data_IF_709498968673
#
_entry.id   IF_709498968673
#
_cell.length_a   1.000
_cell.length_b   1.000
_cell.length_c   1.000
_cell.angle_alpha   90.00
_cell.angle_beta   90.00
_cell.angle_gamma   90.00
#
_symmetry.space_group_name_H-M   'P 1'
#
loop_
_entity.id
_entity.type
_entity.pdbx_description
1 polymer ?
#
# COMPACT_ATOMS: atom_id res chain seq x y z
N UNK A 1 4.16 -2.22 20.04
CA UNK A 1 5.07 -0.80 19.29
C UNK A 1 6.29 -0.78 20.40
N UNK A 2 7.43 0.14 19.89
CA UNK A 2 8.17 -0.08 20.95
C UNK A 2 8.12 1.29 22.28
N UNK A 3 7.24 2.40 21.69
CA UNK A 3 6.63 3.39 22.36
C UNK A 3 5.58 2.66 23.48
N UNK A 4 5.07 2.15 23.38
CA UNK A 4 3.99 1.61 23.68
C UNK A 4 4.44 0.39 24.80
N UNK A 5 5.19 0.09 24.30
CA UNK A 5 6.50 -1.10 25.77
C UNK A 5 7.45 -0.06 26.59
N UNK A 6 7.79 1.01 26.29
CA UNK A 6 8.48 2.29 26.71
C UNK A 6 7.44 2.97 28.00
N UNK A 7 6.09 3.36 27.64
CA UNK A 7 5.46 3.73 28.59
C UNK A 7 4.92 2.85 29.16
N UNK A 8 4.91 1.60 29.04
CA UNK A 8 4.51 0.73 30.05
C UNK A 8 5.82 0.42 31.37
N UNK A 9 6.75 0.21 30.76
CA UNK A 9 8.05 0.26 31.33
C UNK A 9 8.55 1.26 32.31
N UNK A 10 8.11 2.78 31.90
CA UNK A 10 8.17 3.96 32.31
C UNK A 10 7.03 4.28 33.69
N UNK A 11 5.91 3.06 33.71
CA UNK A 11 4.93 3.17 34.58
C UNK A 11 5.14 2.43 35.81
N UNK A 12 5.57 0.63 35.22
CA UNK A 12 5.94 0.45 36.19
C UNK A 12 7.52 -0.04 37.31
N UNK A 13 8.11 0.96 36.18
CA UNK A 13 9.22 1.83 37.27
C UNK A 13 8.81 2.57 38.32
N UNK A 14 7.56 3.78 37.93
CA UNK A 14 7.21 4.52 38.58
C UNK A 14 6.79 4.56 39.59
N UNK A 15 5.63 3.08 39.67
CA UNK A 15 5.18 2.28 40.26
C UNK A 15 5.98 1.74 41.45
N UNK A 16 7.05 0.94 41.02
CA UNK A 16 7.94 0.23 41.71
C UNK A 16 9.04 1.38 42.45
N UNK A 17 9.13 2.57 42.14
CA UNK A 17 9.65 3.41 43.07
C UNK A 17 8.78 4.33 44.13
N UNK A 18 8.15 4.46 44.07
CA UNK A 18 6.65 4.97 44.84
C UNK A 18 6.84 3.65 46.04
N UNK A 19 6.66 2.38 45.36
CA UNK A 19 6.42 1.16 46.29
C UNK A 19 7.80 0.72 47.57
N UNK A 20 8.99 1.58 46.86
CA UNK A 20 10.32 1.15 47.92
C UNK A 20 9.99 2.01 48.90
N UNK A 21 10.00 3.23 48.32
CA UNK A 21 10.06 4.43 49.03
C UNK A 21 9.51 4.02 50.72
N UNK A 22 10.70 4.54 51.77
CA UNK A 22 10.21 4.25 53.35
C UNK A 22 10.43 5.40 53.84
N UNK A 23 9.41 6.20 54.32
CA UNK A 23 9.69 7.52 55.21
C UNK A 23 8.91 8.51 54.67
N UNK A 24 9.16 9.97 54.92
CA UNK A 24 8.31 11.11 54.09
C UNK A 24 9.14 11.47 53.31
N UNK A 25 8.24 10.83 51.93
CA UNK A 25 8.78 11.32 50.82
C UNK A 25 8.53 12.48 50.17
N UNK A 26 8.13 13.72 50.42
CA UNK A 26 8.85 14.91 50.49
C UNK A 26 10.11 15.31 50.96
N UNK A 27 10.81 14.12 51.81
CA UNK A 27 12.21 14.66 52.13
C UNK A 27 13.26 13.99 51.09
N UNK A 28 12.80 13.11 50.20
CA UNK A 28 13.67 12.41 49.23
C UNK A 28 13.56 12.82 48.04
N UNK A 29 14.68 13.62 47.54
CA UNK A 29 14.85 14.74 46.64
C UNK A 29 15.14 14.13 45.10
N UNK A 30 15.97 12.86 45.58
CA UNK A 30 16.23 11.74 44.16
C UNK A 30 15.37 11.21 44.00
N UNK A 31 13.97 10.76 44.50
CA UNK A 31 12.93 10.24 44.09
C UNK A 31 12.09 11.60 43.49
N UNK A 32 12.29 12.74 43.72
CA UNK A 32 11.36 13.84 43.52
C UNK A 32 11.75 14.15 41.81
N UNK A 33 12.80 14.45 41.52
CA UNK A 33 13.58 14.32 40.70
C UNK A 33 12.95 13.10 40.06
N UNK A 34 13.17 12.03 40.01
CA UNK A 34 13.40 10.95 39.53
C UNK A 34 11.90 10.23 39.02
N UNK A 35 10.99 11.24 39.57
CA UNK A 35 9.27 11.22 39.16
C UNK A 35 8.96 12.19 38.25
N UNK A 36 9.81 13.14 38.46
CA UNK A 36 9.71 14.12 37.48
C UNK A 36 10.28 14.15 36.15
N UNK A 37 11.82 13.32 35.89
CA UNK A 37 11.88 12.88 34.65
C UNK A 37 11.01 11.66 33.90
N UNK A 38 10.65 10.99 34.85
CA UNK A 38 9.84 9.56 34.53
C UNK A 38 8.27 10.68 33.64
N UNK A 39 7.54 11.55 34.79
CA UNK A 39 6.18 12.14 33.99
C UNK A 39 6.90 12.70 33.02
N UNK A 40 8.48 13.58 32.67
CA UNK A 40 8.45 13.96 31.45
C UNK A 40 8.43 13.48 29.97
N UNK A 41 9.36 12.49 30.39
CA UNK A 41 9.04 11.12 29.36
C UNK A 41 8.07 10.65 28.77
N UNK A 42 7.15 10.16 30.02
CA UNK A 42 5.63 9.95 29.66
C UNK A 42 4.87 10.55 29.09
N UNK A 43 4.95 11.80 29.16
CA UNK A 43 3.94 12.99 28.44
C UNK A 43 4.95 13.02 27.20
N UNK A 44 5.97 12.82 27.02
CA UNK A 44 6.50 13.27 25.39
C UNK A 44 6.48 11.51 24.95
N UNK A 45 6.76 10.29 25.20
CA UNK A 45 5.77 9.32 24.92
C UNK A 45 4.68 9.29 24.30
N UNK A 46 3.80 9.71 24.89
CA UNK A 46 2.36 10.05 24.46
C UNK A 46 2.24 10.79 23.58
N UNK A 47 2.57 12.20 23.93
CA UNK A 47 2.44 12.83 22.60
C UNK A 47 2.72 12.59 21.28
N UNK A 48 4.15 11.80 21.20
CA UNK A 48 4.58 10.75 20.32
C UNK A 48 3.66 9.55 19.52
N UNK A 49 2.78 8.73 20.30
CA UNK A 49 2.04 8.20 19.76
C UNK A 49 0.87 8.86 19.38
N UNK A 50 0.28 9.57 20.20
CA UNK A 50 -0.89 10.23 19.89
C UNK A 50 -0.35 11.02 18.03
N UNK A 51 0.60 11.75 17.75
CA UNK A 51 1.35 11.90 16.60
C UNK A 51 1.41 10.87 15.76
N UNK A 52 1.64 10.08 16.02
CA UNK A 52 1.84 8.66 15.09
C UNK A 52 0.41 7.69 14.54
N UNK A 53 -0.34 7.91 15.77
CA UNK A 53 -2.14 8.00 15.25
C UNK A 53 -2.45 8.63 14.33
N UNK A 54 -2.15 9.91 14.25
CA UNK A 54 -2.66 10.95 13.18
C UNK A 54 -1.96 10.85 12.06
N UNK A 55 -0.65 10.37 12.12
CA UNK A 55 -0.04 9.87 10.82
C UNK A 55 -0.29 9.03 10.14
N UNK A 56 -0.81 7.84 11.37
CA UNK A 56 -0.86 6.19 10.24
C UNK A 56 -2.30 6.66 9.87
N UNK A 57 -3.50 7.45 10.14
CA UNK A 57 -4.51 8.05 9.74
C UNK A 57 -4.63 8.81 8.72
N UNK A 58 -3.75 9.74 8.03
CA UNK A 58 -3.03 10.25 7.23
C UNK A 58 -2.32 9.16 5.75
N UNK A 59 -1.84 8.36 6.45
CA UNK A 59 -1.46 7.34 5.40
C UNK A 59 -1.92 6.57 4.91
N UNK A 60 -3.18 6.19 5.57
CA UNK A 60 -4.35 5.08 5.79
C UNK A 60 -5.21 5.87 4.03
N UNK A 61 -5.21 7.05 4.67
CA UNK A 61 -6.65 7.69 3.75
C UNK A 61 -5.56 8.26 2.47
N UNK A 62 -4.51 8.30 2.28
CA UNK A 62 -3.07 8.59 1.21
C UNK A 62 -3.32 7.04 0.39
N UNK A 63 -3.28 6.25 0.95
CA UNK A 63 -2.93 4.64 0.24
C UNK A 63 -3.99 4.47 -0.18
N UNK A 64 -5.33 4.70 0.43
CA UNK A 64 -6.72 4.17 -0.11
C UNK A 64 -7.14 5.14 -1.52
N UNK A 65 -6.57 6.19 -1.66
CA UNK A 65 -6.17 7.10 -3.16
C UNK A 65 -5.71 6.21 -3.99
N UNK A 66 -4.54 5.25 -3.84
CA UNK A 66 -3.90 4.79 -4.65
C UNK A 66 -4.18 3.22 -4.89
N UNK A 67 -5.69 2.98 -4.51
CA UNK A 67 -6.04 1.57 -4.27
C UNK A 67 -6.82 1.18 -5.70
N UNK A 68 -6.85 2.41 -6.50
CA UNK A 68 -7.33 1.91 -8.17
C UNK A 68 -6.19 1.50 -9.23
N UNK A 69 -5.19 2.42 -8.70
CA UNK A 69 -4.18 2.15 -9.59
C UNK A 69 -3.21 0.62 -8.77
N UNK A 70 -3.26 0.47 -7.83
CA UNK A 70 -2.79 -0.90 -7.37
C UNK A 70 -4.08 -2.41 -8.35
N UNK A 71 -5.32 -1.81 -7.92
CA UNK A 71 -6.37 -2.88 -8.81
C UNK A 71 -6.03 -3.38 -9.68
N UNK A 72 -5.54 -1.88 -10.81
CA UNK A 72 -5.42 -1.53 -11.95
C UNK A 72 -4.45 -3.18 -12.38
N UNK A 73 -3.39 -2.71 -11.83
CA UNK A 73 -2.10 -3.12 -11.85
C UNK A 73 -2.30 -5.01 -11.21
N UNK A 74 -3.07 -5.30 -10.65
CA UNK A 74 -3.48 -6.50 -10.34
C UNK A 74 -3.92 -7.20 -11.82
N UNK A 75 -5.21 -6.28 -12.30
CA UNK A 75 -5.86 -7.45 -13.52
C UNK A 75 -4.67 -7.26 -14.49
N UNK A 76 -3.79 -6.17 -14.61
CA UNK A 76 -3.13 -6.33 -15.98
C UNK A 76 -1.75 -7.20 -15.90
N UNK A 77 -1.68 -7.72 -14.51
CA UNK A 77 -0.70 -9.05 -13.87
C UNK A 77 -1.21 -10.24 -14.35
N UNK A 78 -2.23 -10.54 -14.02
CA UNK A 78 -3.34 -11.56 -14.11
C UNK A 78 -3.50 -12.19 -16.04
N UNK A 79 -3.78 -10.64 -16.52
CA UNK A 79 -4.20 -10.85 -17.80
C UNK A 79 -2.82 -11.38 -18.65
N UNK A 80 -1.57 -10.82 -18.14
CA UNK A 80 -0.53 -10.93 -18.50
C UNK A 80 0.06 -12.60 -18.60
N UNK A 81 -0.29 -13.03 -17.23
CA UNK A 81 0.05 -14.42 -16.67
C UNK A 81 -0.88 -15.96 -17.27
N UNK A 82 -2.16 -15.27 -17.77
CA UNK A 82 -2.79 -15.98 -18.46
C UNK A 82 -2.79 -16.51 -19.73
N UNK A 83 -1.78 -15.21 -20.16
CA UNK A 83 -1.85 -15.51 -22.09
C UNK A 83 -0.81 -16.92 -22.06
N UNK A 84 -0.35 -17.38 -21.20
CA UNK A 84 0.39 -18.77 -21.13
C UNK A 84 -0.59 -19.82 -21.15
N UNK A 85 -2.02 -20.06 -20.95
CA UNK A 85 -3.16 -20.88 -21.56
C UNK A 85 -3.04 -20.71 -23.07
N UNK A 86 -3.03 -19.53 -23.52
CA UNK A 86 -2.95 -19.52 -24.95
C UNK A 86 -1.65 -20.11 -25.76
N UNK A 87 -0.65 -19.78 -24.86
CA UNK A 87 0.54 -20.69 -25.62
C UNK A 87 1.37 -20.11 -24.66
N UNK A 88 2.04 -21.96 -23.99
CA UNK A 88 3.00 -22.11 -23.15
C UNK A 88 4.24 -21.24 -23.32
N UNK A 89 4.99 -20.66 -24.09
CA UNK A 89 5.75 -19.69 -24.40
C UNK A 89 5.81 -18.35 -23.72
N UNK A 90 4.58 -18.08 -23.51
CA UNK A 90 4.16 -16.56 -23.24
C UNK A 90 4.01 -16.49 -21.93
N UNK A 91 5.12 -16.74 -20.98
CA UNK A 91 5.07 -16.70 -19.76
C UNK A 91 6.21 -15.38 -18.90
N UNK A 92 5.78 -15.03 -18.17
CA UNK A 92 5.90 -14.02 -17.35
C UNK A 92 5.72 -13.98 -15.79
N UNK A 93 7.25 -13.57 -15.08
CA UNK A 93 7.19 -13.52 -13.75
C UNK A 93 6.70 -12.20 -13.51
N UNK A 94 6.43 -12.74 -11.78
CA UNK A 94 6.04 -10.91 -11.48
C UNK A 94 6.62 -10.11 -11.33
N UNK A 95 8.32 -10.65 -11.12
CA UNK A 95 9.35 -9.34 -10.92
C UNK A 95 9.51 -8.85 -11.85
N UNK A 96 9.49 -9.14 -13.03
CA UNK A 96 9.70 -8.71 -14.34
C UNK A 96 8.78 -7.70 -14.57
N UNK A 97 7.21 -8.14 -14.85
CA UNK A 97 6.20 -7.23 -14.46
C UNK A 97 6.22 -5.91 -12.96
N UNK A 98 6.75 -6.34 -11.92
CA UNK A 98 6.73 -5.03 -11.05
C UNK A 98 7.71 -4.14 -11.75
N UNK A 99 8.98 -4.67 -12.37
CA UNK A 99 9.78 -3.46 -13.12
C UNK A 99 9.08 -2.74 -14.18
N UNK A 100 7.82 -2.96 -14.93
CA UNK A 100 7.16 -2.59 -15.48
C UNK A 100 6.28 -1.32 -14.98
N UNK A 101 5.70 -2.08 -14.25
CA UNK A 101 4.72 -1.19 -12.88
C UNK A 101 5.49 0.11 -12.45
N UNK A 102 6.74 -0.27 -11.64
CA UNK A 102 7.59 0.80 -10.94
C UNK A 102 7.75 1.80 -12.38
N UNK A 103 8.31 1.38 -13.81
CA UNK A 103 8.80 2.30 -14.85
C UNK A 103 7.21 2.80 -15.26
N UNK A 104 6.11 2.36 -15.31
CA UNK A 104 4.62 3.43 -15.39
C UNK A 104 4.90 4.01 -14.64
N UNK A 105 4.77 4.11 -13.06
CA UNK A 105 4.93 4.72 -12.07
C UNK A 105 5.54 6.09 -12.57
N UNK A 106 6.82 5.71 -12.68
CA UNK A 106 7.79 7.10 -12.66
C UNK A 106 7.58 7.96 -14.20
N UNK A 107 7.07 6.81 -15.25
CA UNK A 107 7.05 7.84 -16.55
C UNK A 107 5.49 8.71 -16.51
N UNK A 108 4.32 7.88 -15.96
CA UNK A 108 3.04 8.69 -15.70
C UNK A 108 3.35 10.57 -15.66
N UNK A 109 2.24 11.04 -16.09
CA UNK A 109 2.68 12.62 -15.96
C UNK A 109 2.05 12.90 -14.39
N UNK A 110 3.19 14.16 -13.83
CA UNK A 110 2.88 14.16 -12.31
C UNK A 110 1.55 15.64 -12.52
N UNK A 111 0.94 15.38 -11.79
CA UNK A 111 -0.24 16.14 -11.19
C UNK A 111 -1.02 16.35 -9.49
N UNK A 112 -0.72 17.84 -9.41
CA UNK A 112 -1.21 17.81 -8.01
C UNK A 112 -2.74 17.32 -7.35
N UNK A 113 -3.30 17.12 -8.72
CA UNK A 113 -5.03 16.55 -8.33
C UNK A 113 -4.46 15.01 -8.30
N UNK A 114 -4.65 14.24 -7.06
CA UNK A 114 -4.84 13.09 -6.74
C UNK A 114 -5.51 12.02 -8.08
N UNK A 115 -7.07 12.81 -8.28
CA UNK A 115 -7.96 11.98 -9.46
C UNK A 115 -7.18 11.88 -10.42
N UNK A 116 -6.52 13.09 -11.54
CA UNK A 116 -5.66 13.00 -12.29
C UNK A 116 -4.37 12.67 -12.46
N UNK A 117 -3.82 12.27 -11.37
CA UNK A 117 -2.30 11.77 -11.05
C UNK A 117 -3.04 10.21 -11.30
N UNK A 118 -3.61 9.59 -10.56
CA UNK A 118 -4.58 8.16 -10.68
C UNK A 118 -4.77 8.16 -12.17
N UNK A 119 -5.13 8.65 -13.07
CA UNK A 119 -5.95 8.41 -14.06
C UNK A 119 -4.74 8.43 -15.49
N UNK A 120 -3.84 9.42 -15.31
CA UNK A 120 -2.49 9.06 -15.64
C UNK A 120 -1.75 8.10 -15.53
N UNK A 121 -1.77 7.56 -14.45
CA UNK A 121 -0.61 6.28 -13.40
C UNK A 121 -1.51 5.14 -14.71
N UNK A 122 -2.89 4.95 -14.52
CA UNK A 122 -4.09 4.19 -15.26
C UNK A 122 -3.51 4.12 -16.35
N UNK A 123 -3.69 4.82 -17.23
CA UNK A 123 -3.74 4.70 -18.91
C UNK A 123 -1.88 4.69 -19.16
N UNK A 124 -0.85 5.29 -18.16
CA UNK A 124 0.65 4.84 -18.44
C UNK A 124 0.74 3.57 -18.01
N UNK A 125 0.27 2.82 -17.25
CA UNK A 125 0.77 1.39 -16.86
C UNK A 125 -0.04 0.40 -17.89
N UNK A 126 -1.68 0.94 -18.24
CA UNK A 126 -1.53 -0.05 -19.35
C UNK A 126 -0.74 0.15 -20.88
N UNK A 127 -0.53 1.43 -21.26
CA UNK A 127 -0.12 0.98 -22.08
C UNK A 127 1.35 0.70 -22.26
N UNK A 128 1.84 0.74 -21.11
CA UNK A 128 3.32 0.15 -20.73
C UNK A 128 3.17 -1.12 -20.97
N UNK A 129 2.52 -1.85 -20.29
CA UNK A 129 2.22 -3.82 -20.23
C UNK A 129 1.71 -4.47 -21.18
N UNK A 130 0.77 -2.98 -21.78
CA UNK A 130 0.85 -3.91 -23.39
C UNK A 130 1.89 -3.67 -24.60
N UNK A 131 2.27 -3.09 -24.56
CA UNK A 131 3.80 -2.53 -25.54
C UNK A 131 4.48 -3.50 -24.71
N UNK A 132 5.29 -4.17 -23.65
CA UNK A 132 5.73 -4.99 -22.81
C UNK A 132 5.42 -6.39 -23.20
N UNK A 133 4.11 -7.12 -23.02
CA UNK A 133 3.60 -8.42 -23.66
C UNK A 133 3.73 -8.56 -24.93
N UNK A 134 3.11 -6.97 -25.67
CA UNK A 134 3.64 -7.25 -27.64
C UNK A 134 5.06 -7.62 -27.50
N UNK A 135 5.96 -7.17 -26.89
CA UNK A 135 7.28 -7.87 -27.28
C UNK A 135 7.75 -9.24 -27.15
N UNK A 136 6.64 -10.01 -26.66
CA UNK A 136 6.79 -11.29 -26.67
C UNK A 136 5.77 -11.83 -27.33
N UNK A 137 4.97 -11.55 -27.47
CA UNK A 137 3.54 -12.46 -27.98
C UNK A 137 3.79 -12.07 -29.93
N UNK A 138 3.04 -13.04 -30.58
CA UNK A 138 3.07 -13.29 -31.75
C UNK A 138 1.78 -12.63 -32.24
N UNK A 139 2.11 -11.89 -33.58
CA UNK A 139 1.42 -10.83 -34.18
C UNK A 139 -0.44 -11.20 -33.94
N UNK A 140 -0.55 -12.10 -34.42
CA UNK A 140 -1.71 -13.21 -34.36
C UNK A 140 -2.34 -13.18 -33.04
N UNK A 141 -1.90 -13.62 -32.14
CA UNK A 141 -2.40 -12.65 -30.37
C UNK A 141 -2.32 -12.00 -30.10
N UNK A 142 -1.78 -10.57 -30.51
CA UNK A 142 -1.79 -8.97 -29.93
C UNK A 142 -2.94 -8.57 -29.83
N UNK A 143 -4.33 -9.00 -31.10
CA UNK A 143 -5.82 -8.54 -30.89
C UNK A 143 -5.89 -9.11 -29.43
N UNK A 144 -6.12 -10.50 -29.54
CA UNK A 144 -6.74 -11.40 -28.24
C UNK A 144 -5.85 -10.68 -27.40
N UNK A 145 -4.93 -10.31 -27.00
CA UNK A 145 -4.32 -9.67 -25.77
C UNK A 145 -5.03 -8.25 -25.31
N UNK A 146 -5.12 -7.65 -26.61
CA UNK A 146 -5.47 -6.35 -26.05
C UNK A 146 -7.22 -6.48 -26.12
N UNK A 147 -7.81 -7.19 -26.58
CA UNK A 147 -9.27 -7.21 -26.40
C UNK A 147 -9.14 -7.95 -24.87
N UNK A 148 -8.53 -9.38 -24.39
CA UNK A 148 -8.78 -10.16 -23.13
C UNK A 148 -8.46 -8.54 -22.12
N UNK A 149 -7.14 -7.33 -22.15
CA UNK A 149 -6.97 -6.34 -21.30
C UNK A 149 -8.42 -6.08 -21.34
N UNK A 150 -9.06 -5.05 -22.40
CA UNK A 150 -9.97 -3.93 -22.58
C UNK A 150 -11.46 -5.20 -21.93
N UNK A 151 -11.48 -6.59 -21.72
CA UNK A 151 -12.76 -6.87 -20.94
C UNK A 151 -12.75 -6.80 -19.82
N UNK A 152 -11.30 -7.35 -19.32
CA UNK A 152 -11.08 -7.25 -17.72
C UNK A 152 -11.33 -6.08 -17.36
N UNK A 153 -10.82 -5.09 -18.29
CA UNK A 153 -10.75 -3.77 -17.14
C UNK A 153 -12.07 -3.02 -17.62
N UNK A 154 -13.21 -3.37 -18.22
CA UNK A 154 -14.51 -3.00 -17.98
C UNK A 154 -15.44 -4.10 -17.37
N UNK A 155 -15.15 -5.30 -16.98
CA UNK A 155 -15.48 -6.10 -16.30
C UNK A 155 -15.37 -5.35 -14.79
N UNK A 156 -14.41 -4.96 -14.39
CA UNK A 156 -13.95 -4.16 -13.11
C UNK A 156 -14.57 -3.44 -12.88
N UNK A 157 -15.01 -2.52 -13.75
CA UNK A 157 -16.07 -1.50 -13.79
C UNK A 157 -17.17 -1.45 -13.76
N UNK A 158 -17.94 -3.11 -13.88
CA UNK A 158 -19.48 -3.51 -14.32
C UNK A 158 -20.01 -3.10 -15.26
N UNK A 159 -19.14 -2.96 -16.54
CA UNK A 159 -19.77 -1.86 -17.77
C UNK A 159 -19.79 -3.50 -18.74
N UNK A 160 -19.43 -4.85 -18.35
CA UNK A 160 -19.47 -6.00 -18.98
C UNK A 160 -20.18 -6.93 -17.80
N UNK A 161 -21.05 -7.53 -18.40
CA UNK A 161 -21.54 -8.72 -17.43
C UNK A 161 -20.55 -9.69 -17.81
N UNK A 162 -20.91 -10.97 -16.65
CA UNK A 162 -19.96 -12.19 -16.91
C UNK A 162 -20.89 -13.37 -18.32
N UNK A 163 -22.80 -12.93 -18.04
CA UNK A 163 -23.40 -13.56 -18.65
C UNK A 163 -23.55 -13.48 -19.88
N UNK A 164 -22.99 -11.72 -20.72
CA UNK A 164 -23.26 -11.22 -21.81
C UNK A 164 -21.66 -11.55 -22.72
N UNK A 165 -21.01 -11.54 -21.88
CA UNK A 165 -19.36 -12.04 -22.25
C UNK A 165 -19.77 -13.67 -22.81
N UNK A 166 -19.88 -14.50 -21.87
CA UNK A 166 -20.68 -16.03 -21.92
C UNK A 166 -21.43 -16.23 -23.33
N UNK A 167 -22.36 -15.48 -23.24
CA UNK A 167 -23.15 -15.66 -25.29
C UNK A 167 -22.41 -14.66 -25.90
N UNK A 168 -21.49 -13.95 -25.92
CA UNK A 168 -20.66 -13.91 -27.08
C UNK A 168 -19.53 -14.59 -27.40
N UNK A 169 -19.13 -14.97 -26.53
CA UNK A 169 -18.17 -16.61 -27.19
C UNK A 169 -18.79 -18.13 -27.37
N UNK A 170 -20.31 -18.35 -26.96
CA UNK A 170 -20.47 -18.62 -27.79
C UNK A 170 -21.04 -18.65 -29.12
#
# INVERSE_FOLDING_TARGET
SFNKKLLYDLEDSLLRELAQSKGNMLDNVDLVETLESTKTKASEVTYKLDLASKTAIDIEKTRDGYRPAAMRGAILFFVLADMSVVNSMYQYSLASFLEVFVFSLKRSLPDTILRKRINNILEALTMNVYNYGCTGIFEREKLLFSFQITLKLEQQQKNVQQEELDFFIK
#
